data_IF_566996774209
#
_entry.id   IF_566996774209
#
_cell.length_a   1.000
_cell.length_b   1.000
_cell.length_c   1.000
_cell.angle_alpha   90.00
_cell.angle_beta   90.00
_cell.angle_gamma   90.00
#
_symmetry.space_group_name_H-M   'P 1'
#
loop_
_entity.id
_entity.type
_entity.pdbx_description
1 polymer ?
#
# COMPACT_ATOMS: atom_id res chain seq x y z
N UNK A 1 61.06 -12.28 23.18
CA UNK A 1 62.70 -11.76 23.26
C UNK A 1 62.12 -10.09 23.11
N UNK A 2 62.27 -9.50 24.28
CA UNK A 2 63.16 -8.29 24.20
C UNK A 2 63.52 -7.00 23.30
N UNK A 3 62.95 -6.13 23.51
CA UNK A 3 63.71 -4.61 24.16
C UNK A 3 62.65 -3.48 23.91
N UNK A 4 61.75 -2.92 24.60
CA UNK A 4 63.05 -1.73 25.70
C UNK A 4 63.55 -0.36 25.11
N UNK A 5 63.48 0.28 25.90
CA UNK A 5 64.07 1.71 25.94
C UNK A 5 63.83 3.15 24.73
N UNK A 6 63.27 3.86 25.18
CA UNK A 6 63.31 4.95 27.06
C UNK A 6 63.18 6.77 26.15
N UNK A 7 62.65 7.00 27.19
CA UNK A 7 62.47 8.80 27.79
C UNK A 7 63.46 9.56 27.39
N UNK A 8 63.44 10.69 26.58
CA UNK A 8 64.39 11.88 27.08
C UNK A 8 63.23 12.80 26.98
N UNK A 9 63.29 13.70 28.20
CA UNK A 9 62.50 14.62 29.30
C UNK A 9 63.69 15.93 28.99
N UNK A 10 63.10 17.40 28.39
CA UNK A 10 64.47 17.60 28.66
C UNK A 10 63.23 19.18 29.03
N UNK A 11 63.57 19.87 30.57
CA UNK A 11 62.81 21.00 31.00
C UNK A 11 64.04 22.14 31.02
N UNK A 12 63.59 23.57 30.54
CA UNK A 12 64.11 24.63 31.03
C UNK A 12 63.32 25.57 31.27
N UNK A 13 63.55 26.14 32.52
CA UNK A 13 63.26 26.84 33.64
C UNK A 13 64.40 28.28 32.98
N UNK A 14 63.75 29.15 32.88
CA UNK A 14 64.06 31.19 33.46
C UNK A 14 63.38 31.84 33.20
N UNK A 15 62.59 32.79 34.06
CA UNK A 15 62.66 33.38 34.71
C UNK A 15 62.65 35.36 34.40
N UNK A 16 61.61 35.82 34.67
CA UNK A 16 61.69 37.17 35.11
C UNK A 16 62.29 38.36 34.55
N UNK A 17 61.20 39.06 34.08
CA UNK A 17 61.73 40.52 34.20
C UNK A 17 60.00 41.33 34.44
N UNK A 18 60.20 42.06 35.36
CA UNK A 18 58.96 43.03 36.06
C UNK A 18 59.32 44.48 35.31
N UNK A 19 58.50 45.15 34.79
CA UNK A 19 58.16 46.59 34.60
C UNK A 19 57.17 47.27 34.31
N UNK A 20 56.22 48.08 35.70
CA UNK A 20 55.23 48.35 35.59
C UNK A 20 54.96 49.65 34.63
N UNK A 21 54.33 50.00 34.26
CA UNK A 21 53.47 51.03 33.70
C UNK A 21 51.77 50.90 33.38
N UNK A 22 51.22 52.14 33.65
CA UNK A 22 49.82 52.52 33.85
C UNK A 22 48.72 51.85 32.66
N UNK A 23 47.41 52.25 33.27
CA UNK A 23 46.54 51.68 32.12
C UNK A 23 46.30 52.75 30.76
N UNK A 24 45.89 51.98 29.44
CA UNK A 24 45.33 52.83 28.72
C UNK A 24 44.02 52.09 28.07
N UNK A 25 42.93 52.53 27.99
CA UNK A 25 41.73 52.13 27.45
C UNK A 25 41.75 51.15 26.40
N UNK A 26 41.07 49.95 26.31
CA UNK A 26 40.97 48.83 25.82
C UNK A 26 39.77 49.42 24.81
N UNK A 27 39.83 49.24 23.46
CA UNK A 27 39.14 49.16 22.45
C UNK A 27 38.21 47.79 22.39
N UNK A 28 36.73 48.48 22.33
CA UNK A 28 35.56 47.01 22.26
C UNK A 28 35.67 45.69 21.04
N UNK A 29 35.98 45.15 21.87
CA UNK A 29 36.14 43.64 21.02
C UNK A 29 34.98 43.38 20.37
N UNK A 30 35.14 43.62 18.94
CA UNK A 30 33.61 43.01 18.11
C UNK A 30 34.16 41.66 18.13
N UNK A 31 32.58 41.19 18.40
CA UNK A 31 32.49 39.80 18.33
C UNK A 31 32.55 38.91 17.13
N UNK A 32 33.23 38.22 16.56
CA UNK A 32 33.42 38.02 15.34
C UNK A 32 31.88 36.97 15.37
N UNK A 33 30.97 37.09 13.72
CA UNK A 33 29.77 36.68 13.93
C UNK A 33 30.05 34.83 14.03
N UNK A 34 29.18 34.65 15.28
CA UNK A 34 29.69 32.78 15.34
C UNK A 34 28.67 32.09 13.93
N UNK A 35 29.73 31.56 13.23
CA UNK A 35 29.45 31.09 12.09
C UNK A 35 28.79 29.59 12.80
N UNK A 36 27.25 29.87 12.19
CA UNK A 36 26.24 28.46 12.72
C UNK A 36 26.68 27.68 11.70
N UNK A 37 27.42 26.33 12.22
CA UNK A 37 28.01 25.29 11.28
C UNK A 37 26.65 24.93 10.58
N UNK A 38 26.25 24.89 9.39
CA UNK A 38 24.75 24.18 8.85
C UNK A 38 25.37 22.77 9.34
N UNK A 39 24.33 22.23 9.96
CA UNK A 39 24.22 20.74 10.31
C UNK A 39 24.09 19.84 9.08
N UNK A 40 25.28 18.83 8.61
CA UNK A 40 25.05 17.95 7.25
C UNK A 40 23.64 18.07 7.50
N UNK A 41 22.87 17.64 5.68
CA UNK A 41 21.62 16.84 5.82
C UNK A 41 21.42 15.72 6.83
N UNK A 42 20.65 15.37 7.30
CA UNK A 42 20.55 14.26 8.32
C UNK A 42 20.44 13.13 7.35
N UNK A 43 21.31 12.17 7.05
CA UNK A 43 20.70 10.71 6.43
C UNK A 43 19.53 10.47 6.65
N UNK A 44 18.57 10.01 5.32
CA UNK A 44 17.44 9.71 5.35
C UNK A 44 17.15 8.17 5.39
N UNK A 45 16.17 7.97 6.27
CA UNK A 45 16.26 6.33 6.72
C UNK A 45 15.53 5.51 5.74
N UNK A 46 15.35 4.29 4.45
CA UNK A 46 15.18 3.80 3.55
C UNK A 46 13.64 3.41 4.35
N UNK A 47 12.80 2.72 3.81
CA UNK A 47 11.65 2.84 3.57
C UNK A 47 11.04 2.11 2.08
N UNK A 48 11.31 0.82 2.12
CA UNK A 48 11.21 -0.01 1.08
C UNK A 48 9.20 -0.75 0.83
N UNK A 49 8.66 -0.37 0.35
CA UNK A 49 7.10 -0.73 0.36
C UNK A 49 6.52 -1.46 -0.86
N UNK A 50 6.09 -3.03 -1.28
CA UNK A 50 5.66 -3.83 -2.22
C UNK A 50 3.88 -2.53 -2.25
N UNK A 51 3.99 -2.42 -3.90
CA UNK A 51 2.96 -2.18 -4.03
C UNK A 51 1.87 -3.04 -5.09
N UNK A 52 0.90 -2.69 -5.38
CA UNK A 52 0.76 -2.59 -7.02
C UNK A 52 0.69 -1.31 -7.41
N UNK A 53 0.86 -1.73 -8.98
CA UNK A 53 0.85 -0.72 -9.83
C UNK A 53 0.56 0.68 -10.06
N UNK A 54 -0.79 0.59 -9.76
CA UNK A 54 -2.34 1.42 -9.68
C UNK A 54 -3.41 0.52 -8.87
N UNK A 55 -4.09 1.68 -8.16
CA UNK A 55 -3.45 3.01 -7.61
C UNK A 55 -2.31 3.25 -6.43
N UNK A 56 -1.90 1.79 -6.16
CA UNK A 56 -1.60 1.96 -4.90
C UNK A 56 0.08 2.87 -4.58
N UNK A 57 0.95 2.19 -5.38
CA UNK A 57 1.91 2.89 -5.55
C UNK A 57 2.11 4.15 -6.53
N UNK A 58 1.04 4.64 -7.25
CA UNK A 58 0.35 6.04 -7.52
C UNK A 58 0.83 6.99 -5.97
N UNK A 59 -0.31 6.13 -5.32
CA UNK A 59 -0.91 7.07 -3.91
C UNK A 59 0.64 7.12 -3.23
N UNK A 60 1.43 5.90 -3.17
CA UNK A 60 2.75 6.44 -2.19
C UNK A 60 3.14 7.22 -3.05
N UNK A 61 3.86 7.35 -4.13
CA UNK A 61 4.34 8.37 -5.41
C UNK A 61 4.00 9.81 -4.71
N UNK A 62 2.10 10.13 -4.86
CA UNK A 62 1.81 11.44 -4.15
C UNK A 62 3.00 12.06 -3.08
N UNK A 63 2.81 10.93 -1.78
CA UNK A 63 3.04 11.31 -0.21
C UNK A 63 4.54 11.46 0.08
N UNK A 64 5.17 10.80 -1.19
CA UNK A 64 7.15 11.01 -0.96
C UNK A 64 7.52 12.07 -0.51
N UNK A 65 6.84 12.86 -0.46
CA UNK A 65 7.36 14.54 -0.32
C UNK A 65 7.20 14.84 1.29
N UNK A 66 6.04 14.42 1.45
CA UNK A 66 5.82 14.20 3.28
C UNK A 66 6.63 13.03 4.06
N UNK A 67 6.48 12.35 2.95
CA UNK A 67 7.56 10.90 3.83
C UNK A 67 9.44 11.35 4.14
N UNK A 68 9.69 12.30 2.66
CA UNK A 68 11.12 12.77 3.01
C UNK A 68 11.10 13.67 4.50
N UNK A 69 10.30 14.97 3.96
CA UNK A 69 10.33 16.01 5.31
C UNK A 69 10.05 15.03 6.52
N UNK A 70 9.22 13.91 7.09
CA UNK A 70 9.86 12.96 8.12
C UNK A 70 10.90 12.45 8.37
N UNK A 71 11.70 12.38 7.42
CA UNK A 71 13.08 11.95 7.79
C UNK A 71 13.20 10.41 6.47
N UNK A 72 12.71 10.01 5.91
CA UNK A 72 12.61 8.96 5.44
C UNK A 72 12.72 9.24 3.85
N UNK A 73 13.44 8.24 3.50
CA UNK A 73 13.30 8.18 1.69
C UNK A 73 12.52 6.43 1.04
N UNK A 74 11.57 6.67 0.79
CA UNK A 74 10.44 5.99 0.35
C UNK A 74 11.07 5.11 -1.02
N UNK A 75 11.23 4.19 -1.08
CA UNK A 75 11.27 3.55 -2.01
C UNK A 75 10.32 2.38 -2.59
N UNK A 76 9.49 2.80 -3.49
CA UNK A 76 8.23 1.84 -3.80
C UNK A 76 8.71 0.64 -5.18
N UNK A 77 7.98 -0.41 -4.68
CA UNK A 77 8.26 -1.65 -5.52
C UNK A 77 6.88 -2.23 -5.69
N UNK A 78 6.88 -2.19 -7.34
CA UNK A 78 5.90 -2.45 -7.90
C UNK A 78 5.56 -4.03 -8.44
N UNK A 79 4.37 -4.72 -8.10
CA UNK A 79 3.94 -6.26 -8.06
C UNK A 79 2.97 -6.24 -9.04
N UNK A 80 2.86 -6.94 -10.26
CA UNK A 80 1.62 -7.39 -10.66
C UNK A 80 0.77 -8.79 -10.55
N UNK A 81 1.10 -8.99 -9.51
CA UNK A 81 0.38 -10.36 -8.37
C UNK A 81 -0.20 -9.98 -7.34
N UNK A 82 -0.88 -10.44 -6.63
CA UNK A 82 -1.21 -10.48 -5.21
C UNK A 82 -0.50 -11.65 -4.31
N UNK A 83 0.23 -12.29 -4.87
CA UNK A 83 0.74 -13.29 -3.89
C UNK A 83 2.38 -12.74 -3.52
N UNK A 84 3.53 -12.16 -4.86
CA UNK A 84 4.55 -11.79 -4.56
C UNK A 84 4.94 -10.66 -3.03
N UNK A 85 4.07 -9.82 -3.33
CA UNK A 85 4.16 -8.73 -2.10
C UNK A 85 4.36 -9.06 -0.66
N UNK A 86 2.84 -10.05 -0.58
CA UNK A 86 3.03 -10.34 0.87
C UNK A 86 4.10 -12.01 1.28
N UNK A 87 4.77 -12.40 0.37
CA UNK A 87 6.10 -13.06 0.07
C UNK A 87 7.08 -12.19 0.62
N UNK A 88 7.39 -11.56 -0.38
CA UNK A 88 8.98 -10.01 -0.01
C UNK A 88 8.66 -9.86 1.29
N UNK A 89 7.60 -9.53 1.99
CA UNK A 89 7.58 -8.80 3.02
C UNK A 89 7.38 -9.88 3.90
N UNK A 90 6.96 -11.17 4.18
CA UNK A 90 7.45 -11.87 5.06
C UNK A 90 9.19 -12.48 4.92
N UNK A 91 9.77 -12.40 3.70
CA UNK A 91 11.05 -13.11 4.07
C UNK A 91 11.68 -11.64 4.21
N UNK A 92 11.23 -10.86 4.66
CA UNK A 92 11.79 -9.50 5.19
C UNK A 92 12.99 -8.55 3.74
N UNK A 93 11.98 -8.46 2.68
CA UNK A 93 12.83 -7.78 1.55
C UNK A 93 11.81 -6.40 1.30
N UNK A 94 10.67 -6.53 1.90
CA UNK A 94 10.22 -4.99 1.96
C UNK A 94 9.92 -4.62 3.76
N UNK A 95 9.92 -3.64 3.61
CA UNK A 95 9.58 -2.93 5.47
C UNK A 95 8.20 -2.86 5.38
N UNK A 96 7.17 -2.67 4.00
CA UNK A 96 6.15 -2.65 4.51
C UNK A 96 5.02 -2.94 2.79
N UNK A 97 3.91 -3.62 2.90
CA UNK A 97 3.46 -3.90 1.48
C UNK A 97 2.11 -2.99 1.61
N UNK A 98 1.46 -2.44 0.60
CA UNK A 98 -0.10 -1.96 0.17
C UNK A 98 -0.59 -1.90 -0.95
N UNK A 99 -1.59 -3.09 -0.65
CA UNK A 99 -2.12 -3.90 -2.16
C UNK A 99 -3.49 -4.33 -1.93
N UNK A 100 -3.88 -4.63 -0.66
CA UNK A 100 -4.64 -5.82 0.10
C UNK A 100 -5.75 -5.01 0.72
N UNK A 101 -6.93 -5.93 1.25
CA UNK A 101 -7.83 -5.80 1.74
C UNK A 101 -7.32 -7.21 3.12
N UNK A 102 -8.17 -6.91 4.04
CA UNK A 102 -7.79 -7.34 5.60
C UNK A 102 -8.39 -8.82 5.10
N UNK A 103 -9.85 -9.30 4.61
CA UNK A 103 -9.75 -10.47 3.97
C UNK A 103 -8.66 -11.70 3.64
N UNK A 104 -8.48 -10.65 2.66
CA UNK A 104 -7.13 -11.56 1.58
C UNK A 104 -5.88 -11.65 2.52
N UNK A 105 -5.38 -10.39 3.00
CA UNK A 105 -4.24 -10.85 4.24
C UNK A 105 -4.43 -11.86 5.28
N UNK A 106 -5.62 -12.02 5.57
CA UNK A 106 -6.05 -13.27 6.72
C UNK A 106 -5.94 -14.82 6.19
N UNK A 107 -6.93 -14.34 5.17
CA UNK A 107 -6.77 -15.72 4.39
C UNK A 107 -5.79 -16.43 3.50
N UNK A 108 -4.52 -15.64 3.25
CA UNK A 108 -2.98 -15.38 3.23
C UNK A 108 -2.22 -16.19 3.95
N UNK A 109 -2.18 -15.18 5.02
CA UNK A 109 -1.73 -15.27 6.45
C UNK A 109 -2.02 -16.92 6.76
N UNK A 110 -3.16 -17.47 6.57
CA UNK A 110 -3.90 -18.94 7.17
C UNK A 110 -3.36 -19.97 6.15
N UNK A 111 -3.24 -19.78 4.83
CA UNK A 111 -2.99 -20.64 3.73
C UNK A 111 -1.64 -21.18 3.81
N UNK A 112 -0.64 -19.35 3.93
CA UNK A 112 0.73 -19.50 3.73
C UNK A 112 1.72 -20.08 5.12
N UNK A 113 1.08 -19.31 6.38
CA UNK A 113 1.92 -19.52 7.58
C UNK A 113 2.72 -18.02 7.53
N UNK A 114 2.04 -17.32 7.45
CA UNK A 114 2.58 -15.90 6.99
C UNK A 114 2.46 -15.32 8.65
N UNK A 115 2.90 -13.98 9.07
CA UNK A 115 2.82 -13.37 10.22
C UNK A 115 2.87 -12.10 9.75
N UNK A 116 1.34 -11.35 8.86
CA UNK A 116 1.65 -10.42 8.42
C UNK A 116 0.34 -9.82 9.48
N UNK A 117 0.47 -8.22 9.49
CA UNK A 117 -0.27 -7.45 10.35
C UNK A 117 -0.63 -6.06 9.79
N UNK A 118 -1.97 -5.82 9.25
CA UNK A 118 -2.82 -4.47 8.95
C UNK A 118 -2.64 -3.91 10.02
N UNK A 119 -1.92 -2.18 9.78
CA UNK A 119 -1.68 -1.17 10.66
C UNK A 119 -2.86 -0.07 10.48
N UNK A 120 -3.66 -0.03 9.43
CA UNK A 120 -4.54 0.95 8.80
C UNK A 120 -5.37 1.01 7.80
N UNK A 121 -6.65 1.48 7.24
CA UNK A 121 -7.36 1.89 6.65
C UNK A 121 -6.85 2.46 5.69
N UNK A 122 -6.69 2.47 4.26
CA UNK A 122 -6.31 3.73 3.59
C UNK A 122 -7.63 4.42 2.36
N UNK A 123 -7.65 2.85 1.32
CA UNK A 123 -8.43 3.37 0.42
C UNK A 123 -9.48 2.42 0.03
N UNK A 124 -10.97 2.53 -0.49
CA UNK A 124 -11.86 1.58 -0.82
C UNK A 124 -11.77 1.85 -2.25
N UNK A 125 -11.59 0.44 -3.34
CA UNK A 125 -12.08 0.31 -4.68
C UNK A 125 -13.32 -0.71 -4.80
N UNK A 126 -14.43 0.06 -5.61
CA UNK A 126 -15.44 -1.02 -5.40
C UNK A 126 -14.87 -1.64 -6.62
N UNK A 127 -15.54 -2.98 -6.33
CA UNK A 127 -15.58 -4.37 -7.07
C UNK A 127 -16.69 -4.05 -8.12
N UNK A 128 -16.52 -4.11 -9.62
CA UNK A 128 -17.21 -4.13 -10.73
C UNK A 128 -17.14 -5.38 -11.86
N UNK A 129 -18.51 -5.58 -12.09
CA UNK A 129 -18.63 -5.87 -13.39
C UNK A 129 -18.82 -5.80 -14.79
N UNK A 130 -17.82 -5.54 -15.60
CA UNK A 130 -17.49 -5.11 -16.55
C UNK A 130 -17.95 -6.04 -17.75
N UNK A 131 -18.15 -4.95 -18.90
CA UNK A 131 -19.12 -6.07 -20.35
C UNK A 131 -17.74 -6.53 -21.12
N UNK A 132 -18.46 -8.05 -21.46
CA UNK A 132 -17.40 -8.81 -22.34
C UNK A 132 -18.00 -8.56 -23.75
N UNK A 133 -18.46 -10.16 -24.09
CA UNK A 133 -19.42 -9.71 -25.45
C UNK A 133 -20.56 -9.51 -25.37
N UNK A 134 -21.39 -8.96 -24.40
CA UNK A 134 -22.31 -8.68 -23.99
C UNK A 134 -22.36 -7.02 -22.91
N UNK A 135 -22.91 -6.38 -23.69
CA UNK A 135 -23.43 -4.53 -23.21
C UNK A 135 -24.12 -4.56 -22.17
N UNK A 136 -25.01 -5.49 -21.50
CA UNK A 136 -26.11 -5.66 -20.46
C UNK A 136 -26.41 -6.62 -19.95
N UNK A 137 -26.37 -6.85 -18.25
CA UNK A 137 -26.22 -7.90 -17.63
C UNK A 137 -27.92 -8.68 -18.01
N UNK A 138 -28.74 -8.09 -18.78
CA UNK A 138 -29.89 -8.89 -18.95
C UNK A 138 -29.93 -9.66 -20.15
N UNK A 139 -29.03 -8.84 -20.76
CA UNK A 139 -28.93 -9.91 -22.35
C UNK A 139 -27.49 -10.78 -22.77
N UNK A 140 -27.19 -11.29 -21.20
CA UNK A 140 -26.70 -12.37 -21.03
C UNK A 140 -26.80 -13.39 -21.60
N UNK A 141 -26.70 -14.45 -22.39
CA UNK A 141 -27.38 -15.48 -22.90
C UNK A 141 -28.09 -16.93 -21.83
N UNK A 142 -28.36 -17.31 -21.81
CA UNK A 142 -28.54 -18.89 -21.34
C UNK A 142 -27.08 -19.69 -21.71
N UNK A 143 -26.39 -20.13 -20.38
CA UNK A 143 -25.46 -20.62 -20.65
C UNK A 143 -24.01 -19.65 -20.91
N UNK A 144 -24.55 -18.25 -20.47
CA UNK A 144 -23.09 -17.52 -20.68
C UNK A 144 -21.97 -17.64 -20.21
N UNK A 145 -21.54 -17.21 -20.00
CA UNK A 145 -19.66 -17.21 -19.33
C UNK A 145 -19.93 -15.88 -18.35
N UNK A 146 -19.72 -15.97 -17.04
CA UNK A 146 -18.81 -15.05 -16.39
C UNK A 146 -17.58 -15.03 -15.60
N UNK A 147 -16.62 -14.97 -16.04
CA UNK A 147 -15.62 -14.85 -15.29
C UNK A 147 -15.05 -13.65 -13.59
N UNK A 148 -14.49 -14.33 -12.64
CA UNK A 148 -14.20 -13.95 -11.41
C UNK A 148 -13.59 -14.10 -10.59
N UNK A 149 -12.62 -13.36 -10.17
CA UNK A 149 -11.52 -14.39 -9.45
C UNK A 149 -11.69 -15.50 -8.88
N UNK A 150 -10.10 -16.46 -8.85
CA UNK A 150 -10.12 -17.49 -8.47
C UNK A 150 -9.05 -17.77 -6.63
N UNK A 151 -8.97 -16.62 -6.60
CA UNK A 151 -8.37 -16.31 -4.81
C UNK A 151 -9.98 -16.33 -4.03
N UNK A 152 -10.03 -17.13 -2.88
CA UNK A 152 -10.96 -17.15 -1.86
C UNK A 152 -11.63 -15.98 -1.55
N UNK A 153 -11.23 -15.46 -1.52
CA UNK A 153 -11.91 -13.96 -0.76
C UNK A 153 -12.50 -13.11 -1.90
N UNK A 154 -11.38 -13.23 -3.27
CA UNK A 154 -12.25 -12.29 -3.94
C UNK A 154 -13.43 -13.48 -4.94
N UNK A 155 -13.54 -14.35 -4.73
CA UNK A 155 -14.50 -15.16 -5.31
C UNK A 155 -15.77 -15.12 -4.64
N UNK A 156 -15.81 -15.25 -3.59
CA UNK A 156 -16.72 -14.73 -2.47
C UNK A 156 -17.05 -13.73 -2.75
N UNK A 157 -16.25 -12.52 -2.51
CA UNK A 157 -16.89 -10.51 -3.30
C UNK A 157 -17.70 -10.93 -4.54
N UNK A 158 -17.16 -11.44 -5.38
CA UNK A 158 -17.52 -11.49 -7.00
C UNK A 158 -18.65 -12.39 -6.71
N UNK A 159 -19.15 -13.70 -6.14
CA UNK A 159 -20.37 -14.39 -6.34
C UNK A 159 -21.69 -13.44 -5.28
N UNK A 160 -21.20 -12.75 -4.59
CA UNK A 160 -21.64 -12.08 -3.80
C UNK A 160 -22.88 -10.75 -4.39
N UNK A 161 -21.70 -10.19 -5.54
CA UNK A 161 -21.85 -9.24 -6.46
C UNK A 161 -22.96 -9.24 -7.31
N UNK A 162 -22.30 -10.70 -7.94
CA UNK A 162 -23.97 -11.64 -8.84
C UNK A 162 -24.93 -11.81 -8.11
N UNK A 163 -24.79 -12.05 -7.00
CA UNK A 163 -25.87 -12.46 -6.07
C UNK A 163 -26.84 -11.15 -6.22
N UNK A 164 -26.31 -9.96 -5.72
CA UNK A 164 -27.07 -8.92 -5.30
C UNK A 164 -27.38 -8.35 -6.78
N UNK A 165 -27.03 -8.72 -7.99
CA UNK A 165 -27.59 -7.94 -9.22
C UNK A 165 -28.76 -9.38 -9.95
N UNK A 166 -28.77 -10.10 -8.80
CA UNK A 166 -29.90 -11.14 -9.38
C UNK A 166 -29.33 -12.27 -10.13
N UNK A 167 -28.22 -13.04 -10.72
CA UNK A 167 -27.71 -13.23 -11.69
C UNK A 167 -27.54 -14.81 -11.20
N UNK A 168 -27.33 -14.94 -9.70
CA UNK A 168 -27.09 -16.51 -9.16
C UNK A 168 -28.09 -16.36 -7.61
N UNK A 169 -28.12 -17.19 -7.04
CA UNK A 169 -28.61 -16.90 -5.79
C UNK A 169 -27.30 -18.21 -4.90
N UNK A 170 -27.05 -17.67 -4.06
CA UNK A 170 -25.98 -18.34 -2.88
C UNK A 170 -27.14 -19.17 -2.03
N UNK A 171 -26.82 -20.17 -1.35
CA UNK A 171 -26.84 -21.04 0.29
C UNK A 171 -27.54 -19.86 0.68
N UNK A 172 -27.80 -20.32 1.74
CA UNK A 172 -28.37 -19.70 3.00
C UNK A 172 -26.82 -19.60 3.80
N UNK A 173 -26.94 -18.19 4.54
CA UNK A 173 -25.65 -18.47 5.75
C UNK A 173 -24.53 -18.12 5.08
N UNK A 174 -24.07 -18.16 3.60
CA UNK A 174 -22.78 -18.33 3.25
C UNK A 174 -22.85 -16.86 2.72
N UNK A 175 -21.60 -16.16 3.22
CA UNK A 175 -21.04 -14.93 3.36
C UNK A 175 -19.30 -14.58 2.43
N UNK A 176 -18.62 -14.49 3.32
CA UNK A 176 -17.19 -14.27 2.85
C UNK A 176 -16.32 -15.47 2.41
N UNK A 177 -16.83 -16.36 2.44
CA UNK A 177 -16.24 -17.42 2.11
C UNK A 177 -16.83 -18.27 1.17
N UNK A 178 -17.74 -18.08 -0.20
CA UNK A 178 -18.67 -18.71 -0.85
C UNK A 178 -17.96 -18.94 -1.38
N UNK A 179 -17.96 -19.91 -2.46
CA UNK A 179 -17.27 -20.77 -3.79
C UNK A 179 -18.51 -20.72 -4.85
N UNK A 180 -18.13 -21.21 -6.05
CA UNK A 180 -19.21 -21.38 -6.55
C UNK A 180 -19.76 -22.83 -6.36
N UNK A 181 -19.52 -24.05 -5.43
CA UNK A 181 -19.99 -24.91 -5.62
C UNK A 181 -21.40 -24.37 -4.05
N UNK A 182 -21.47 -23.25 -3.60
CA UNK A 182 -22.24 -22.45 -2.88
C UNK A 182 -23.75 -22.26 -3.73
N UNK A 183 -23.29 -22.41 -5.25
CA UNK A 183 -24.42 -21.71 -5.90
C UNK A 183 -25.28 -22.03 -5.88
N UNK A 184 -26.82 -21.93 -5.58
CA UNK A 184 -27.98 -22.76 -4.58
C UNK A 184 -28.74 -22.87 -6.01
N UNK A 185 -29.29 -21.28 -6.90
CA UNK A 185 -29.37 -21.43 -8.00
C UNK A 185 -28.95 -20.96 -8.81
N UNK A 186 -29.01 -20.77 -10.40
CA UNK A 186 -28.66 -20.67 -11.41
C UNK A 186 -29.24 -20.38 -13.00
N UNK A 187 -30.32 -19.47 -12.51
CA UNK A 187 -31.59 -19.59 -13.80
C UNK A 187 -31.06 -19.78 -15.08
N UNK A 188 -29.72 -18.94 -15.33
CA UNK A 188 -29.59 -18.41 -16.80
C UNK A 188 -28.54 -20.03 -17.18
N UNK A 189 -28.09 -20.76 -16.07
CA UNK A 189 -27.15 -21.71 -16.17
C UNK A 189 -25.65 -20.90 -16.88
N UNK A 190 -25.51 -19.96 -16.07
CA UNK A 190 -24.10 -19.25 -16.64
C UNK A 190 -22.84 -20.20 -16.55
N UNK A 191 -21.57 -20.30 -16.64
CA UNK A 191 -20.88 -20.80 -16.91
C UNK A 191 -19.62 -19.89 -15.87
N UNK A 192 -19.57 -20.11 -14.81
CA UNK A 192 -18.78 -19.41 -14.14
C UNK A 192 -17.48 -19.58 -14.09
N UNK A 193 -16.16 -18.98 -14.67
CA UNK A 193 -15.07 -19.36 -14.74
C UNK A 193 -14.24 -18.70 -13.60
N UNK A 194 -13.49 -19.42 -13.12
CA UNK A 194 -12.41 -18.63 -11.93
C UNK A 194 -10.88 -18.56 -12.73
N UNK A 195 -10.44 -17.24 -12.74
CA UNK A 195 -9.33 -16.80 -13.33
C UNK A 195 -8.85 -15.92 -12.86
N UNK A 196 -7.25 -15.81 -12.46
CA UNK A 196 -6.17 -15.50 -11.62
C UNK A 196 -6.63 -14.11 -11.80
N UNK A 197 -7.07 -12.82 -11.05
CA UNK A 197 -7.47 -11.72 -10.20
C UNK A 197 -6.58 -10.52 -11.94
N UNK A 198 -5.31 -11.03 -11.62
CA UNK A 198 -4.53 -10.20 -13.45
C UNK A 198 -5.03 -10.48 -14.41
N UNK A 199 -5.79 -11.65 -14.69
CA UNK A 199 -5.67 -12.04 -16.23
C UNK A 199 -7.16 -11.53 -16.32
N UNK A 200 -8.30 -11.15 -15.60
CA UNK A 200 -9.82 -11.08 -15.69
C UNK A 200 -9.72 -9.83 -16.93
N UNK A 201 -9.32 -8.59 -16.81
CA UNK A 201 -9.08 -7.61 -17.56
C UNK A 201 -9.29 -8.03 -19.37
N UNK A 202 -8.21 -8.73 -19.41
CA UNK A 202 -7.93 -9.91 -20.37
C UNK A 202 -8.66 -10.67 -21.23
N UNK A 203 -9.40 -11.55 -20.16
CA UNK A 203 -10.56 -12.35 -20.47
C UNK A 203 -12.08 -11.92 -20.85
N UNK A 204 -11.97 -10.58 -21.48
CA UNK A 204 -13.07 -10.00 -21.62
C UNK A 204 -13.70 -10.43 -22.42
N UNK A 205 -12.39 -10.41 -23.91
CA UNK A 205 -12.60 -10.65 -25.05
C UNK A 205 -13.49 -12.17 -25.21
N UNK A 206 -13.61 -12.97 -24.19
CA UNK A 206 -13.43 -14.88 -24.27
C UNK A 206 -14.41 -15.14 -23.45
N UNK A 207 -15.18 -14.08 -22.45
CA UNK A 207 -16.60 -14.17 -22.17
C UNK A 207 -17.75 -12.92 -22.10
N UNK A 208 -19.02 -13.56 -21.97
CA UNK A 208 -19.67 -12.64 -21.84
C UNK A 208 -19.58 -10.85 -20.76
N UNK A 209 -18.98 -11.61 -19.38
CA UNK A 209 -19.19 -10.23 -18.50
C UNK A 209 -17.67 -10.75 -17.53
N UNK A 210 -16.97 -10.29 -16.81
CA UNK A 210 -16.02 -10.61 -15.88
C UNK A 210 -15.91 -9.47 -15.05
N UNK A 211 -15.86 -9.93 -13.40
CA UNK A 211 -16.05 -9.53 -12.17
C UNK A 211 -14.29 -8.77 -11.86
N UNK A 212 -14.04 -7.49 -11.93
CA UNK A 212 -12.75 -7.54 -12.01
C UNK A 212 -13.00 -6.27 -10.96
N UNK A 213 -11.32 -6.85 -10.21
CA UNK A 213 -10.88 -5.65 -9.09
C UNK A 213 -10.66 -4.09 -9.36
N UNK A 214 -10.96 -3.10 -8.62
CA UNK A 214 -10.60 -1.85 -9.24
C UNK A 214 -9.55 -1.59 -9.24
N UNK A 215 -8.10 -2.00 -8.67
CA UNK A 215 -6.70 -1.95 -8.87
C UNK A 215 -6.94 -2.51 -10.63
N UNK A 216 -7.11 -3.37 -10.71
CA UNK A 216 -6.91 -4.39 -12.31
C UNK A 216 -7.73 -3.53 -13.47
N UNK A 217 -9.04 -2.89 -13.13
CA UNK A 217 -9.89 -2.50 -13.44
C UNK A 217 -9.05 -1.17 -14.32
N UNK A 218 -8.62 -0.42 -13.27
CA UNK A 218 -7.93 0.58 -13.85
C UNK A 218 -6.60 0.77 -14.54
N UNK A 219 -6.01 -0.20 -14.13
CA UNK A 219 -4.96 -0.79 -14.92
C UNK A 219 -4.95 -0.70 -16.33
N UNK A 220 -6.36 -1.95 -16.51
CA UNK A 220 -6.64 -2.15 -18.07
C UNK A 220 -7.37 -0.95 -18.72
N UNK A 221 -7.43 0.39 -17.88
CA UNK A 221 -8.17 1.50 -18.94
C UNK A 221 -9.27 1.50 -18.47
N UNK A 222 -10.42 0.68 -17.63
CA UNK A 222 -11.57 0.43 -17.51
C UNK A 222 -11.96 1.66 -16.54
N UNK A 223 -13.31 2.12 -16.40
CA UNK A 223 -13.84 2.88 -15.81
C UNK A 223 -15.11 2.36 -15.30
N UNK A 224 -14.76 2.88 -13.87
CA UNK A 224 -15.96 2.56 -12.96
C UNK A 224 -17.42 2.97 -13.40
N UNK A 225 -17.42 4.05 -14.27
CA UNK A 225 -18.97 4.06 -14.59
C UNK A 225 -18.97 3.39 -15.85
N UNK A 226 -18.37 3.10 -16.40
CA UNK A 226 -18.72 2.19 -17.57
C UNK A 226 -19.01 0.39 -17.27
N UNK A 227 -19.22 0.13 -16.09
CA UNK A 227 -19.57 -1.11 -15.09
C UNK A 227 -20.35 -1.57 -15.36
N UNK A 228 -20.79 -2.43 -15.78
CA UNK A 228 -22.26 -3.03 -15.52
C UNK A 228 -22.75 -2.97 -14.61
N UNK A 229 -22.58 -3.18 -13.68
CA UNK A 229 -22.89 -3.09 -12.00
C UNK A 229 -21.49 -2.99 -11.69
N UNK A 230 -21.62 -2.10 -9.92
CA UNK A 230 -20.66 -2.05 -8.97
C UNK A 230 -21.11 -2.44 -7.81
N UNK A 231 -20.39 -2.74 -6.80
CA UNK A 231 -20.38 -2.96 -5.22
C UNK A 231 -20.99 -1.68 -4.80
N UNK A 232 -22.04 -1.07 -4.10
CA UNK A 232 -22.74 -0.37 -3.68
C UNK A 232 -21.59 -0.05 -2.44
N UNK A 233 -20.64 1.24 -2.54
CA UNK A 233 -19.72 2.04 -2.01
C UNK A 233 -20.51 2.42 -0.23
N UNK A 234 -21.65 2.22 0.13
CA UNK A 234 -22.29 2.24 1.05
C UNK A 234 -22.75 1.19 1.73
N UNK A 235 -22.18 -0.03 1.51
CA UNK A 235 -22.49 -1.05 2.18
C UNK A 235 -21.19 -1.45 2.90
N UNK A 236 -21.30 -2.69 3.53
CA UNK A 236 -20.88 -3.33 4.73
C UNK A 236 -19.58 -3.52 3.86
N UNK A 237 -19.24 -4.17 2.29
CA UNK A 237 -18.69 -4.99 1.41
C UNK A 237 -17.42 -3.05 1.74
N UNK A 238 -17.30 -1.67 1.49
CA UNK A 238 -16.76 -0.87 1.74
C UNK A 238 -15.72 -1.11 2.91
N UNK A 239 -16.15 -1.03 3.86
CA UNK A 239 -15.42 -0.94 5.17
C UNK A 239 -14.44 -2.56 5.10
N UNK A 240 -15.44 -3.27 4.82
CA UNK A 240 -14.76 -4.84 4.86
C UNK A 240 -13.49 -4.82 3.86
N UNK A 241 -13.59 -4.06 2.87
CA UNK A 241 -12.82 -4.63 1.30
C UNK A 241 -11.54 -3.23 1.19
N UNK A 242 -11.41 -2.58 2.56
CA UNK A 242 -10.73 -1.53 2.42
C UNK A 242 -9.69 -2.18 2.58
N UNK A 243 -8.41 -0.89 1.69
CA UNK A 243 -6.98 -1.78 1.19
C UNK A 243 -6.30 -0.78 2.53
N UNK A 244 -5.29 -1.88 3.09
CA UNK A 244 -4.88 -1.45 4.31
C UNK A 244 -3.26 -1.53 3.84
N UNK A 245 -2.01 -0.53 5.05
CA UNK A 245 -1.33 -0.89 4.91
C UNK A 245 -0.95 -2.13 6.01
N UNK A 246 -0.12 -2.79 5.68
CA UNK A 246 0.50 -3.83 6.09
C UNK A 246 1.71 -4.17 6.47
N UNK A 247 2.26 -4.58 7.81
CA UNK A 247 3.80 -4.89 7.92
C UNK A 247 3.94 -6.25 8.71
N UNK A 248 5.10 -6.83 8.77
CA UNK A 248 5.21 -8.14 9.12
C UNK A 248 5.48 -7.69 10.68
N UNK A 249 4.63 -8.76 11.24
CA UNK A 249 4.22 -8.73 12.84
C UNK A 249 5.62 -8.29 13.61
N UNK A 250 5.31 -7.14 15.09
CA UNK A 250 6.37 -6.84 15.35
C UNK A 250 6.64 -5.48 15.07
N UNK A 251 6.48 -4.76 14.01
CA UNK A 251 6.76 -3.69 13.41
C UNK A 251 5.53 -2.78 13.44
N UNK A 252 4.19 -3.07 13.59
CA UNK A 252 3.54 -2.18 13.51
C UNK A 252 3.32 -0.71 14.34
N UNK A 253 4.37 -0.48 15.57
CA UNK A 253 4.53 0.70 16.79
C UNK A 253 6.18 1.27 15.62
N UNK A 254 6.94 0.63 15.03
CA UNK A 254 8.42 0.97 14.12
C UNK A 254 7.95 2.80 13.86
N UNK A 255 8.75 3.89 14.00
CA UNK A 255 8.31 5.04 13.78
C UNK A 255 8.31 5.44 12.30
N UNK A 256 8.91 4.39 11.49
CA UNK A 256 8.57 4.63 9.88
C UNK A 256 7.17 4.20 9.44
N UNK A 257 6.74 2.85 9.80
CA UNK A 257 5.56 2.41 9.94
C UNK A 257 4.25 3.19 10.62
N UNK A 258 4.47 4.21 11.32
CA UNK A 258 3.68 5.13 11.69
C UNK A 258 4.12 6.46 11.13
N UNK A 259 4.86 6.97 10.72
CA UNK A 259 5.15 7.82 9.60
C UNK A 259 4.91 7.69 8.09
N UNK A 260 4.78 6.57 7.72
CA UNK A 260 3.83 5.78 6.54
C UNK A 260 2.62 5.86 6.77
N UNK A 261 2.24 4.99 7.54
CA UNK A 261 0.66 5.75 7.74
C UNK A 261 -0.40 6.79 7.88
N UNK A 262 0.57 7.67 8.59
CA UNK A 262 -0.20 8.99 8.51
C UNK A 262 0.51 9.92 7.22
N UNK A 263 1.42 9.51 6.29
CA UNK A 263 1.25 10.15 5.57
C UNK A 263 0.38 9.53 4.27
N UNK A 264 -0.05 8.10 4.22
CA UNK A 264 -0.79 7.66 3.97
C UNK A 264 -2.88 8.01 3.84
N UNK A 265 -2.73 8.48 5.00
CA UNK A 265 -3.85 8.83 5.85
C UNK A 265 -3.92 10.58 5.42
N UNK A 266 -2.94 11.32 5.18
CA UNK A 266 -2.43 12.43 4.82
C UNK A 266 -3.98 13.25 3.78
N UNK A 267 -4.05 14.70 3.79
CA UNK A 267 -5.04 15.46 3.30
C UNK A 267 -4.25 15.53 1.58
N UNK A 268 -3.19 15.15 1.51
CA UNK A 268 -2.64 15.14 0.26
C UNK A 268 -2.66 13.70 -0.42
N UNK A 269 -3.32 12.54 -0.02
CA UNK A 269 -3.46 11.29 0.04
C UNK A 269 -5.00 11.36 -0.82
N UNK A 270 -5.81 11.94 0.41
CA UNK A 270 -6.93 11.99 -0.05
C UNK A 270 -7.28 12.99 -1.37
N UNK A 271 -6.66 13.93 -1.42
CA UNK A 271 -6.92 14.90 -2.28
C UNK A 271 -6.00 13.94 -3.80
N UNK A 272 -5.51 13.39 -3.77
CA UNK A 272 -4.90 12.97 -4.83
C UNK A 272 -5.91 11.72 -5.24
N UNK A 273 -6.69 10.96 -4.44
CA UNK A 273 -7.58 9.98 -4.87
C UNK A 273 -8.58 10.53 -5.09
N UNK A 274 -9.09 11.59 -4.47
CA UNK A 274 -10.38 12.36 -5.57
C UNK A 274 -9.98 12.95 -6.65
N UNK A 275 -8.84 13.37 -6.67
CA UNK A 275 -8.45 14.56 -8.23
C UNK A 275 -8.28 13.62 -9.32
N UNK A 276 -7.30 12.12 -8.85
CA UNK A 276 -7.17 11.04 -10.22
C UNK A 276 -8.33 10.66 -10.64
N UNK A 277 -8.72 10.17 -9.38
CA UNK A 277 -9.40 8.77 -9.63
C UNK A 277 -11.19 8.69 -9.78
N UNK A 278 -11.60 9.65 -9.59
CA UNK A 278 -12.85 10.24 -9.92
C UNK A 278 -14.04 9.49 -9.53
N UNK A 279 -14.03 8.42 -8.04
CA UNK A 279 -14.77 8.03 -7.29
C UNK A 279 -14.61 6.31 -7.73
N UNK A 280 -13.42 6.01 -8.40
CA UNK A 280 -12.69 4.60 -8.42
C UNK A 280 -12.01 4.44 -6.98
N UNK A 281 -11.67 5.82 -6.62
CA UNK A 281 -10.40 4.96 -5.38
C UNK A 281 -11.24 6.10 -4.29
N UNK A 282 -11.40 5.58 -3.36
CA UNK A 282 -11.82 6.48 -2.05
C UNK A 282 -11.53 6.60 -1.12
N UNK A 283 -10.91 7.12 -0.03
CA UNK A 283 -10.17 7.35 1.11
C UNK A 283 -11.13 6.30 1.92
N UNK A 284 -10.51 6.03 2.95
CA UNK A 284 -10.97 4.86 3.82
C UNK A 284 -10.64 5.24 5.52
N UNK A 285 -10.52 6.42 5.72
CA UNK A 285 -9.97 7.30 6.89
C UNK A 285 -10.09 8.15 7.20
#
# INVERSE_FOLDING_TARGET
>A
MKKLIAIVLTLVLALSFAACAQPEAAPAETAAPETTESAAPAELVKVKVGASVTPHAEILNAVKDELKAAGYDLEVVEFTDYVLPNTALEQGDLDANYFQHTPYLENFNEKKGTHLVAVGKIHYEPFGIYAGKTSDLSAIPEGGSIAIPNDGTNEARALLLLEAQGLIKLKEDITFTATVLDIAENPKNLSIKEIEAAQLARSLQDVDAAVINGNYAIQAGLKVKDALAIEDKDSIAADTYANVLVVKEGHENDEATKALLAALQSDTAKKFMEEKYEGAVIAAF
#
